data_IF_217769155775
#
_entry.id   IF_217769155775
#
_cell.length_a   1.000
_cell.length_b   1.000
_cell.length_c   1.000
_cell.angle_alpha   90.00
_cell.angle_beta   90.00
_cell.angle_gamma   90.00
#
_symmetry.space_group_name_H-M   'P 1'
#
loop_
_entity.id
_entity.type
_entity.pdbx_description
1 polymer ?
#
# COMPACT_ATOMS: atom_id res chain seq x y z
N UNK A 1 5.75 -6.03 -1.83
CA UNK A 1 5.80 -5.03 -1.73
C UNK A 1 6.63 -4.36 -3.16
N UNK A 2 5.86 -3.96 -4.14
CA UNK A 2 6.77 -3.90 -5.67
C UNK A 2 7.96 -2.61 -5.26
N UNK A 3 7.12 -1.71 -4.69
CA UNK A 3 8.53 -0.15 -5.06
C UNK A 3 9.08 -0.61 -3.78
N UNK A 4 9.38 -1.60 -2.64
CA UNK A 4 10.55 -1.22 -2.14
C UNK A 4 10.99 -2.01 -2.83
N UNK A 5 11.05 -3.33 -3.18
CA UNK A 5 11.88 -4.23 -4.16
C UNK A 5 12.59 -3.62 -5.14
N UNK A 6 11.63 -2.68 -5.71
CA UNK A 6 12.14 -1.94 -7.41
C UNK A 6 13.59 -1.00 -6.53
N UNK A 7 12.97 -0.16 -5.11
CA UNK A 7 14.17 1.05 -5.24
C UNK A 7 15.04 0.18 -4.37
N UNK A 8 15.05 -0.96 -3.98
CA UNK A 8 16.27 -1.69 -3.83
C UNK A 8 17.13 -1.99 -4.57
N UNK A 9 16.51 -2.58 -6.26
CA UNK A 9 17.66 -2.48 -7.31
C UNK A 9 18.47 -1.42 -7.44
N UNK A 10 18.09 0.15 -7.29
CA UNK A 10 18.43 1.53 -7.51
C UNK A 10 19.43 2.17 -6.22
N UNK A 11 19.81 1.12 -5.34
CA UNK A 11 21.21 1.05 -4.32
C UNK A 11 22.33 1.86 -5.15
N UNK A 12 23.03 2.89 -4.30
CA UNK A 12 24.22 3.33 -5.36
C UNK A 12 23.58 4.29 -6.74
N UNK A 13 22.58 4.07 -6.72
CA UNK A 13 22.60 5.00 -8.20
C UNK A 13 22.24 6.51 -7.69
N UNK A 14 22.30 7.59 -8.52
CA UNK A 14 21.67 9.21 -8.40
C UNK A 14 20.59 8.98 -8.71
N UNK A 15 19.57 9.37 -7.60
CA UNK A 15 17.78 9.74 -8.20
C UNK A 15 17.69 11.49 -7.46
N UNK A 16 16.80 12.14 -8.14
CA UNK A 16 16.08 13.57 -7.57
C UNK A 16 14.73 13.06 -6.92
N UNK A 17 14.80 13.39 -5.80
CA UNK A 17 13.95 13.27 -4.60
C UNK A 17 12.90 14.73 -4.62
N UNK A 18 11.84 14.99 -4.95
CA UNK A 18 10.88 15.89 -5.00
C UNK A 18 10.13 15.59 -4.03
N UNK A 19 9.84 17.04 -2.91
CA UNK A 19 8.89 16.97 -1.61
C UNK A 19 8.07 17.37 -1.78
N UNK A 20 6.87 17.28 -1.02
CA UNK A 20 5.78 17.62 -0.98
C UNK A 20 5.95 19.58 -1.47
N UNK A 21 6.67 19.77 -0.08
CA UNK A 21 7.00 21.23 0.20
C UNK A 21 7.98 21.99 -1.56
N UNK A 22 7.85 21.36 -2.17
CA UNK A 22 8.92 21.61 -3.30
C UNK A 22 10.00 21.54 -3.52
N UNK A 23 10.89 21.29 -2.31
CA UNK A 23 12.49 21.12 -2.47
C UNK A 23 12.54 19.91 -2.83
N UNK A 24 13.27 20.03 -4.41
CA UNK A 24 14.24 19.26 -4.71
C UNK A 24 15.56 18.90 -4.23
N UNK A 25 15.95 17.22 -3.95
CA UNK A 25 17.21 17.03 -3.35
C UNK A 25 17.58 15.73 -4.18
N UNK A 26 18.87 16.29 -5.05
CA UNK A 26 19.53 15.29 -6.21
C UNK A 26 20.46 14.36 -5.18
N UNK A 27 20.83 13.13 -5.01
CA UNK A 27 22.15 12.61 -4.08
C UNK A 27 21.77 10.75 -4.78
N UNK A 28 22.87 10.53 -3.74
CA UNK A 28 23.25 9.30 -4.08
C UNK A 28 22.20 8.13 -2.80
N UNK A 29 21.05 7.38 -3.43
CA UNK A 29 20.22 6.37 -2.96
C UNK A 29 21.16 5.22 -2.31
N UNK A 30 21.28 5.34 -1.10
CA UNK A 30 21.66 4.50 -0.11
C UNK A 30 21.37 3.66 0.34
N UNK A 31 20.19 4.08 0.87
CA UNK A 31 18.96 2.93 1.80
C UNK A 31 17.36 3.00 1.35
N UNK A 32 16.39 2.28 1.12
CA UNK A 32 15.04 2.24 1.64
C UNK A 32 14.58 1.00 2.44
N UNK A 33 13.29 1.57 2.86
CA UNK A 33 12.68 0.52 3.91
C UNK A 33 11.25 0.75 3.41
N UNK A 34 10.56 -0.47 4.15
CA UNK A 34 9.01 -0.83 3.60
C UNK A 34 7.94 0.82 3.65
N UNK A 35 8.24 1.30 4.14
CA UNK A 35 7.54 2.43 4.17
C UNK A 35 8.06 3.62 3.20
N UNK A 36 8.87 3.09 2.38
CA UNK A 36 9.84 4.17 1.43
C UNK A 36 10.60 5.18 2.07
N UNK A 37 10.71 5.20 2.99
CA UNK A 37 11.69 6.50 3.48
C UNK A 37 13.02 5.89 3.07
N UNK A 38 13.48 7.23 2.45
CA UNK A 38 15.43 7.00 1.68
C UNK A 38 16.36 7.84 2.80
N UNK A 39 17.13 7.25 2.42
CA UNK A 39 18.23 7.69 2.78
C UNK A 39 19.22 8.28 1.41
N UNK A 40 19.65 9.16 1.06
CA UNK A 40 20.79 9.77 0.11
C UNK A 40 21.80 9.96 0.80
N UNK A 41 22.99 9.97 0.41
CA UNK A 41 24.55 10.52 0.75
C UNK A 41 24.74 11.18 -0.35
N UNK A 42 25.96 12.39 -0.36
CA UNK A 42 26.90 13.37 -1.71
C UNK A 42 25.63 13.80 -2.21
N UNK A 43 24.84 14.82 -1.23
CA UNK A 43 23.22 15.59 -2.15
C UNK A 43 23.65 16.67 -2.79
N UNK A 44 22.90 17.08 -3.19
CA UNK A 44 22.69 18.64 -3.85
C UNK A 44 21.72 19.23 -3.95
N UNK A 45 21.33 20.26 -3.19
CA UNK A 45 19.31 21.19 -3.21
C UNK A 45 19.85 21.78 -4.54
N UNK A 46 18.89 21.48 -5.40
CA UNK A 46 18.55 21.95 -6.67
C UNK A 46 18.21 23.67 -7.14
N UNK A 47 17.82 24.15 -5.91
CA UNK A 47 17.42 25.21 -5.31
C UNK A 47 18.23 25.77 -4.20
N UNK A 48 19.44 25.77 -4.24
CA UNK A 48 20.40 25.95 -3.19
C UNK A 48 20.43 27.69 -2.59
N UNK A 49 19.73 28.55 -3.77
CA UNK A 49 19.54 30.07 -3.20
C UNK A 49 18.59 30.14 -2.87
N UNK A 50 17.55 29.27 -2.59
CA UNK A 50 16.34 30.06 -2.03
C UNK A 50 16.32 28.83 -0.45
N UNK A 51 17.48 27.92 -0.12
CA UNK A 51 17.16 27.04 1.02
C UNK A 51 18.84 27.02 1.52
N UNK A 52 19.46 28.01 1.46
CA UNK A 52 20.74 28.21 1.92
C UNK A 52 21.22 27.24 2.97
N UNK A 53 20.30 27.23 4.12
CA UNK A 53 20.58 26.29 5.15
C UNK A 53 20.80 24.83 4.75
N UNK A 54 20.54 24.28 3.95
CA UNK A 54 20.47 22.88 3.57
C UNK A 54 22.35 23.05 2.30
N UNK A 55 22.98 23.76 2.15
CA UNK A 55 24.29 23.26 1.54
C UNK A 55 25.11 22.95 2.44
N UNK A 56 24.96 22.68 3.64
CA UNK A 56 26.23 22.22 4.79
C UNK A 56 25.69 20.64 4.68
N UNK A 57 24.48 20.21 4.37
CA UNK A 57 24.08 18.57 4.38
C UNK A 57 24.49 17.88 3.56
N UNK A 58 25.58 16.60 3.85
CA UNK A 58 25.77 16.11 2.67
C UNK A 58 25.48 14.80 2.31
N UNK A 59 24.59 14.36 3.86
CA UNK A 59 23.59 13.17 3.82
C UNK A 59 21.93 13.46 4.09
N UNK A 60 20.54 13.10 3.66
CA UNK A 60 19.74 13.53 4.37
C UNK A 60 18.61 12.27 4.75
N UNK A 61 18.21 11.89 5.35
CA UNK A 61 16.84 10.86 5.54
C UNK A 61 16.04 11.64 5.70
N UNK A 62 14.86 11.00 4.74
CA UNK A 62 13.59 11.58 4.13
C UNK A 62 13.01 10.78 4.47
N UNK A 63 11.61 10.76 5.10
CA UNK A 63 10.40 10.20 5.54
C UNK A 63 9.33 9.83 4.54
N UNK A 64 9.06 8.84 4.01
CA UNK A 64 8.55 8.18 2.61
C UNK A 64 7.23 8.98 2.27
N UNK A 65 6.47 9.63 3.37
CA UNK A 65 5.34 10.32 3.56
C UNK A 65 5.17 11.53 2.62
N UNK A 66 6.48 12.39 2.96
CA UNK A 66 6.78 13.68 2.44
C UNK A 66 7.32 13.78 0.88
N UNK A 67 7.72 11.79 0.98
CA UNK A 67 7.78 12.55 -0.87
C UNK A 67 6.87 12.90 -2.08
N UNK A 68 7.01 13.56 -2.68
CA UNK A 68 6.17 13.60 -3.77
C UNK A 68 6.42 12.44 -4.91
N UNK A 69 7.43 13.12 -5.97
CA UNK A 69 8.38 12.66 -7.21
C UNK A 69 9.68 11.61 -6.70
N UNK A 70 10.33 10.64 -7.03
CA UNK A 70 11.70 10.59 -7.28
C UNK A 70 11.60 10.01 -8.74
N UNK A 71 12.54 11.26 -9.20
CA UNK A 71 13.07 10.82 -10.69
C UNK A 71 14.57 9.97 -11.01
N UNK A 72 14.26 9.06 -11.57
CA UNK A 72 15.69 8.02 -12.06
C UNK A 72 15.73 8.51 -13.28
N UNK A 73 17.22 8.13 -13.82
CA UNK A 73 17.60 7.59 -14.82
C UNK A 73 16.71 6.93 -15.68
N UNK A 74 16.59 7.17 -16.90
CA UNK A 74 16.01 6.28 -17.81
C UNK A 74 16.47 4.60 -18.27
N UNK A 75 17.89 4.74 -18.01
CA UNK A 75 18.80 3.48 -18.08
C UNK A 75 19.22 2.58 -16.76
N UNK A 76 18.53 2.95 -16.17
CA UNK A 76 18.81 2.44 -14.49
C UNK A 76 17.33 1.59 -13.83
N UNK A 77 16.43 1.73 -15.27
CA UNK A 77 15.06 1.27 -15.52
C UNK A 77 14.83 0.00 -16.25
N UNK A 78 14.91 -0.85 -15.93
CA UNK A 78 14.15 -2.13 -16.35
C UNK A 78 12.67 -2.62 -16.42
N UNK A 79 12.21 -1.22 -17.45
CA UNK A 79 10.39 -1.11 -17.38
C UNK A 79 9.49 -2.58 -17.52
N UNK A 80 10.52 -3.36 -18.98
CA UNK A 80 9.83 -5.15 -19.08
C UNK A 80 9.66 -5.64 -17.61
N UNK A 81 10.96 -5.26 -16.88
CA UNK A 81 10.73 -6.43 -15.53
C UNK A 81 10.25 -5.56 -14.60
N UNK A 82 9.87 -4.54 -14.61
CA UNK A 82 8.88 -3.88 -13.74
C UNK A 82 7.22 -3.71 -13.91
N UNK A 83 6.68 -3.91 -15.33
CA UNK A 83 5.77 -3.87 -15.43
C UNK A 83 5.38 -5.47 -15.74
N UNK A 84 6.13 -6.52 -15.22
CA UNK A 84 5.98 -7.57 -15.40
C UNK A 84 5.52 -7.81 -14.06
N UNK A 85 7.05 -7.28 -13.27
CA UNK A 85 6.34 -7.54 -11.61
C UNK A 85 5.02 -6.90 -11.27
N UNK A 86 5.04 -5.63 -11.95
CA UNK A 86 3.20 -5.34 -11.52
C UNK A 86 2.17 -5.94 -11.62
N UNK A 87 2.17 -6.79 -12.99
CA UNK A 87 1.44 -8.04 -13.40
C UNK A 87 1.09 -9.31 -12.40
N UNK A 88 2.46 -9.49 -11.78
CA UNK A 88 2.29 -10.60 -11.09
C UNK A 88 2.08 -10.02 -9.74
N UNK A 89 2.39 -9.02 -8.99
CA UNK A 89 2.38 -8.58 -7.80
C UNK A 89 0.37 -8.43 -7.27
N UNK A 90 -0.26 -8.01 -8.61
CA UNK A 90 -1.40 -7.64 -8.79
C UNK A 90 -2.27 -9.19 -8.53
N UNK A 91 -1.64 -10.05 -9.09
CA UNK A 91 -2.13 -11.51 -9.05
C UNK A 91 -2.34 -11.69 -7.55
N UNK A 92 -1.30 -11.59 -6.78
CA UNK A 92 -1.25 -11.88 -5.34
C UNK A 92 -2.21 -10.78 -4.43
N UNK A 93 -2.86 -9.99 -4.53
CA UNK A 93 -3.31 -9.20 -4.23
C UNK A 93 -5.25 -9.38 -4.52
N UNK A 94 -4.99 -9.70 -5.53
CA UNK A 94 -6.20 -10.39 -5.99
C UNK A 94 -6.83 -11.82 -5.66
N UNK A 95 -5.78 -12.84 -5.68
CA UNK A 95 -6.13 -13.89 -5.07
C UNK A 95 -6.47 -13.82 -3.58
N UNK A 96 -5.72 -12.72 -2.86
CA UNK A 96 -6.29 -12.51 -1.57
C UNK A 96 -7.49 -11.94 -1.15
N UNK A 97 -8.14 -11.25 -1.94
CA UNK A 97 -9.63 -10.79 -1.74
C UNK A 97 -10.73 -12.02 -2.45
N UNK A 98 -10.25 -12.84 -3.25
CA UNK A 98 -11.30 -13.56 -3.54
C UNK A 98 -10.96 -15.23 -2.37
N UNK A 99 -10.44 -14.78 -1.94
CA UNK A 99 -10.42 -16.13 -1.04
C UNK A 99 -11.29 -15.52 -0.09
N UNK A 100 -11.03 -14.10 0.60
CA UNK A 100 -11.98 -14.39 1.46
C UNK A 100 -14.04 -13.86 0.94
N UNK A 101 -14.01 -13.72 0.03
CA UNK A 101 -15.25 -14.29 -0.68
C UNK A 101 -15.62 -15.78 -0.74
N UNK A 102 -14.74 -16.64 -1.05
CA UNK A 102 -15.03 -17.92 -0.91
C UNK A 102 -15.05 -18.59 0.21
N UNK A 103 -14.33 -18.33 1.55
CA UNK A 103 -14.47 -18.72 2.41
C UNK A 103 -15.72 -18.23 3.69
N UNK A 104 -16.62 -17.10 3.37
CA UNK A 104 -17.95 -16.49 4.05
C UNK A 104 -19.13 -17.41 3.34
N UNK A 105 -19.00 -18.66 2.06
CA UNK A 105 -19.81 -19.22 1.53
C UNK A 105 -19.59 -20.70 1.90
N UNK A 106 -18.57 -21.04 2.77
CA UNK A 106 -18.43 -22.27 3.27
C UNK A 106 -18.23 -22.42 4.91
N UNK A 107 -19.50 -22.10 5.29
CA UNK A 107 -19.85 -22.51 6.87
C UNK A 107 -20.37 -23.53 6.75
N UNK A 108 -19.78 -24.67 6.79
CA UNK A 108 -20.33 -26.35 7.14
C UNK A 108 -21.75 -26.28 8.04
N UNK A 109 -22.78 -26.78 7.25
CA UNK A 109 -24.10 -26.87 8.19
C UNK A 109 -23.55 -28.05 9.69
N UNK A 110 -23.66 -27.33 10.34
CA UNK A 110 -23.72 -28.18 11.76
C UNK A 110 -24.81 -29.45 11.43
N UNK A 111 -24.33 -30.35 11.54
CA UNK A 111 -25.37 -31.47 11.53
C UNK A 111 -26.18 -31.12 12.70
N UNK A 112 -27.58 -30.87 12.61
CA UNK A 112 -28.10 -30.84 13.86
C UNK A 112 -27.85 -32.51 14.52
N UNK A 113 -27.66 -31.86 16.15
CA UNK A 113 -27.53 -33.04 16.93
C UNK A 113 -28.77 -33.78 17.19
N UNK A 114 -29.08 -34.58 17.50
CA UNK A 114 -30.55 -35.52 17.10
C UNK A 114 -31.49 -34.89 18.01
N UNK A 115 -32.28 -34.39 17.99
CA UNK A 115 -33.62 -34.15 19.35
C UNK A 115 -33.60 -35.53 19.91
N UNK A 116 -33.26 -34.91 21.43
CA UNK A 116 -34.14 -36.00 22.63
C UNK A 116 -35.84 -36.55 22.50
N UNK A 117 -35.95 -37.66 22.16
CA UNK A 117 -37.17 -37.99 21.96
C UNK A 117 -38.65 -37.49 22.37
N UNK A 118 -38.60 -37.26 23.57
CA UNK A 118 -39.46 -36.56 24.15
C UNK A 118 -39.55 -35.35 24.86
N UNK A 119 -39.40 -34.35 24.14
CA UNK A 119 -40.24 -32.78 24.18
C UNK A 119 -40.90 -32.44 22.97
N UNK A 120 -41.75 -32.26 23.76
CA UNK A 120 -42.94 -31.42 22.46
C UNK A 120 -42.46 -30.02 22.39
N UNK A 121 -42.76 -29.59 20.64
CA UNK A 121 -41.55 -28.57 19.92
C UNK A 121 -42.70 -27.07 19.80
N UNK A 122 -41.81 -26.60 20.84
CA UNK A 122 -42.27 -25.22 20.64
C UNK A 122 -41.77 -24.49 19.73
N UNK A 123 -42.79 -23.87 18.22
CA UNK A 123 -42.15 -22.81 17.52
C UNK A 123 -41.90 -22.08 17.53
N UNK A 124 -41.25 -21.12 18.20
CA UNK A 124 -41.07 -19.64 18.14
C UNK A 124 -40.37 -19.01 17.13
N UNK A 125 -41.14 -18.37 16.24
CA UNK A 125 -41.14 -17.53 15.22
C UNK A 125 -40.24 -15.85 15.35
N UNK A 126 -39.23 -16.56 15.57
CA UNK A 126 -38.68 -14.48 15.44
C UNK A 126 -38.12 -14.10 14.13
N UNK A 127 -39.12 -13.53 13.67
CA UNK A 127 -39.56 -12.81 12.24
C UNK A 127 -38.81 -11.27 12.69
N UNK A 128 -37.65 -11.43 12.34
CA UNK A 128 -36.75 -9.96 12.28
C UNK A 128 -36.94 -9.35 10.90
N UNK A 129 -38.31 -8.10 10.92
CA UNK A 129 -38.30 -7.27 9.67
C UNK A 129 -37.33 -6.30 9.68
N UNK A 130 -36.92 -6.26 8.31
CA UNK A 130 -35.87 -5.02 7.91
C UNK A 130 -36.87 -3.97 7.33
N UNK A 131 -36.89 -2.58 7.72
CA UNK A 131 -37.76 -1.60 7.57
C UNK A 131 -37.02 -1.03 6.41
N UNK A 132 -37.19 -1.80 4.96
CA UNK A 132 -36.84 -0.58 3.82
C UNK A 132 -38.45 0.84 4.00
N UNK A 133 -37.14 2.47 4.50
CA UNK A 133 -36.91 2.89 3.50
C UNK A 133 -38.44 3.85 2.30
N UNK A 134 -37.80 5.25 2.56
CA UNK A 134 -39.20 6.26 2.08
C UNK A 134 -40.64 6.38 2.59
N UNK A 135 -40.68 8.01 2.90
CA UNK A 135 -41.27 9.50 2.50
C UNK A 135 -41.62 10.32 3.35
N UNK A 136 -41.23 11.62 2.93
CA UNK A 136 -41.91 12.94 2.70
C UNK A 136 -42.38 13.42 3.52
N UNK A 137 -41.76 15.14 3.78
CA UNK A 137 -43.02 16.06 4.61
C UNK A 137 -43.20 16.44 5.82
N UNK A 138 -42.57 17.46 6.17
CA UNK A 138 -43.32 18.46 6.30
C UNK A 138 -42.13 19.59 6.82
#
# INVERSE_FOLDING_TARGET
MLFFSFFKTLVNTEVTVELKNDISIRGTLKSVDQYLNIKLDDITVLDDLKYPHMSSVKNVFIRGSVVRYVHLPAASVDTPLLEDATRRGKKTLFAKHTKQLLTLSQKPLRHPQRPDKDRPIQYSLKATMIPHNVTNRA
#
